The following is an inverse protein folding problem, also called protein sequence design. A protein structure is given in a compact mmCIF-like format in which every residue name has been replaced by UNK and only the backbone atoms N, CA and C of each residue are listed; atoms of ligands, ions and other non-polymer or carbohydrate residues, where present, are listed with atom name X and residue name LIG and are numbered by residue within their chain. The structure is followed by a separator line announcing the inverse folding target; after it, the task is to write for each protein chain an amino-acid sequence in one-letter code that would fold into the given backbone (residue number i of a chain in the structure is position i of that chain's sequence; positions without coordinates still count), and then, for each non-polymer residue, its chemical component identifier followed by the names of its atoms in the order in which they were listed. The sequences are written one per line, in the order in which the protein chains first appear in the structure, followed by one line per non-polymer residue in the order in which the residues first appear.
data_IF_818328245035
#
_entry.id   IF_818328245035
#
_cell.length_a   1.000
_cell.length_b   1.000
_cell.length_c   1.000
_cell.angle_alpha   90.00
_cell.angle_beta   90.00
_cell.angle_gamma   90.00
#
_symmetry.space_group_name_H-M   'P 1'
#
loop_
_entity.id
_entity.type
_entity.pdbx_description
1 polymer ?
#
# COMPACT_ATOMS: atom_id res chain seq x y z
N UNK A 1 20.42 12.45 -27.86
CA UNK A 1 21.29 10.92 -28.08
C UNK A 1 20.73 9.86 -27.48
N UNK A 2 21.12 8.56 -28.04
CA UNK A 2 20.58 7.77 -27.98
C UNK A 2 20.64 7.30 -26.31
N UNK A 3 21.83 7.85 -25.64
CA UNK A 3 21.98 7.75 -24.50
C UNK A 3 21.17 8.36 -23.12
N UNK A 4 21.02 9.70 -23.68
CA UNK A 4 20.02 10.57 -22.86
C UNK A 4 18.47 9.84 -22.98
N UNK A 5 18.28 9.22 -23.99
CA UNK A 5 16.82 8.53 -24.10
C UNK A 5 16.61 7.02 -23.05
N UNK A 6 17.81 6.11 -23.21
CA UNK A 6 18.38 5.16 -22.48
C UNK A 6 17.98 5.72 -21.12
N UNK A 7 18.77 6.97 -20.61
CA UNK A 7 18.39 7.30 -18.80
C UNK A 7 17.42 7.41 -18.48
N UNK A 8 17.19 8.21 -19.51
CA UNK A 8 15.49 8.36 -18.76
C UNK A 8 14.47 7.84 -19.24
N UNK A 9 14.59 6.68 -19.90
CA UNK A 9 13.60 5.54 -19.64
C UNK A 9 13.88 4.59 -18.23
N UNK A 10 15.64 4.32 -18.39
CA UNK A 10 16.01 3.85 -16.89
C UNK A 10 15.16 4.49 -15.70
N UNK A 11 15.43 6.26 -15.78
CA UNK A 11 14.71 6.71 -14.35
C UNK A 11 13.53 6.62 -14.13
N UNK A 12 12.55 6.37 -15.38
CA UNK A 12 11.41 6.85 -15.18
C UNK A 12 11.01 4.97 -14.68
N UNK A 13 11.80 4.05 -15.07
CA UNK A 13 11.60 2.62 -14.68
C UNK A 13 11.72 2.38 -13.07
N UNK A 14 12.25 2.73 -12.96
CA UNK A 14 13.24 2.97 -11.38
C UNK A 14 12.09 3.41 -10.57
N UNK A 15 11.66 4.36 -10.99
CA UNK A 15 10.60 5.74 -10.02
C UNK A 15 9.11 5.02 -9.99
N UNK A 16 8.70 4.44 -10.96
CA UNK A 16 7.27 4.28 -11.15
C UNK A 16 6.71 3.24 -9.84
N UNK A 17 7.08 2.38 -9.25
CA UNK A 17 6.69 2.11 -7.97
C UNK A 17 6.72 2.79 -7.21
N UNK A 18 8.00 2.96 -6.47
CA UNK A 18 7.64 3.92 -5.39
C UNK A 18 7.17 4.93 -5.26
N UNK A 19 6.90 6.01 -6.46
CA UNK A 19 6.20 6.93 -6.84
C UNK A 19 4.22 6.62 -6.96
N UNK A 20 4.01 5.56 -7.10
CA UNK A 20 2.87 4.84 -6.92
C UNK A 20 2.48 4.58 -5.24
N UNK A 21 3.72 4.06 -4.94
CA UNK A 21 3.33 3.48 -3.79
C UNK A 21 2.87 4.91 -3.29
N UNK A 22 4.19 5.97 -3.42
CA UNK A 22 4.06 7.46 -1.82
C UNK A 22 2.64 8.07 -2.69
N UNK A 23 2.37 8.29 -3.65
CA UNK A 23 1.28 8.69 -4.18
C UNK A 23 -0.21 8.08 -3.59
N UNK A 24 -0.24 6.49 -3.74
CA UNK A 24 -1.42 6.03 -3.08
C UNK A 24 -1.03 5.65 -1.53
N UNK A 25 -0.67 6.15 -0.19
CA UNK A 25 -0.30 6.66 0.49
C UNK A 25 -0.85 8.00 1.00
N UNK A 26 -0.54 8.83 -0.06
CA UNK A 26 -1.25 10.04 0.37
C UNK A 26 -2.48 10.69 -0.24
N UNK A 27 -3.41 9.42 -1.01
CA UNK A 27 -4.44 9.08 -1.25
C UNK A 27 -5.06 8.40 -0.51
N UNK A 28 -4.60 7.24 0.28
CA UNK A 28 -5.36 6.50 1.31
C UNK A 28 -5.04 7.88 2.57
N UNK A 29 -4.33 8.53 2.97
CA UNK A 29 -4.25 8.98 4.08
C UNK A 29 -5.17 10.05 3.90
N UNK A 30 -5.76 10.94 3.10
CA UNK A 30 -6.86 11.71 2.46
C UNK A 30 -8.04 11.29 2.43
N UNK A 31 -8.48 9.79 2.14
CA UNK A 31 -9.57 9.12 2.60
C UNK A 31 -9.65 8.67 3.64
N UNK A 32 -8.71 8.31 4.48
CA UNK A 32 -9.01 7.53 5.89
C UNK A 32 -9.35 9.16 6.93
N UNK A 33 -9.10 10.51 6.51
CA UNK A 33 -9.32 11.63 7.22
C UNK A 33 -10.78 11.83 6.79
N UNK A 34 -10.80 12.11 5.89
CA UNK A 34 -12.68 11.88 5.69
C UNK A 34 -13.84 10.98 6.09
N UNK A 35 -13.12 9.80 6.33
CA UNK A 35 -13.83 8.21 6.57
C UNK A 35 -13.73 9.01 8.69
N UNK A 36 -12.95 9.23 8.98
CA UNK A 36 -12.97 9.33 10.49
C UNK A 36 -13.27 10.65 10.97
N UNK A 37 -14.01 11.37 10.28
CA UNK A 37 -14.47 12.35 10.53
C UNK A 37 -16.28 12.02 10.67
N UNK A 38 -16.35 11.09 10.02
CA UNK A 38 -17.61 10.30 9.69
C UNK A 38 -18.03 9.43 10.61
N UNK A 39 -17.40 8.75 11.36
CA UNK A 39 -16.93 7.91 12.17
C UNK A 39 -17.47 8.33 13.13
N UNK A 40 -17.15 9.63 13.44
CA UNK A 40 -17.66 10.79 15.25
C UNK A 40 -18.71 11.00 14.51
N UNK A 41 -19.58 10.79 13.51
CA UNK A 41 -20.77 11.52 13.33
C UNK A 41 -21.78 10.86 14.24
N UNK A 42 -23.16 11.05 15.41
CA UNK A 42 -23.41 10.66 16.22
C UNK A 42 -24.78 9.37 15.69
N UNK A 43 -24.70 10.00 14.18
CA UNK A 43 -25.54 8.39 13.59
C UNK A 43 -24.70 7.52 13.44
N UNK A 44 -23.62 7.87 13.39
CA UNK A 44 -22.69 6.00 13.51
C UNK A 44 -23.03 5.09 13.97
N UNK A 45 -22.59 4.34 14.45
CA UNK A 45 -22.79 3.11 14.99
C UNK A 45 -21.17 3.31 16.30
N UNK A 46 -20.12 3.88 15.59
CA UNK A 46 -18.66 4.50 16.44
C UNK A 46 -19.77 5.77 17.31
N UNK A 47 -19.98 6.36 16.78
CA UNK A 47 -20.41 7.64 17.46
C UNK A 47 -21.36 7.63 18.10
N UNK A 48 -22.14 6.95 17.86
CA UNK A 48 -23.28 6.99 19.22
C UNK A 48 -22.88 6.12 20.17
N UNK A 49 -21.73 5.45 20.51
CA UNK A 49 -21.26 5.05 21.84
C UNK A 49 -20.15 6.08 22.27
N UNK A 50 -20.20 7.30 21.41
CA UNK A 50 -18.95 8.58 22.36
C UNK A 50 -17.31 8.29 21.98
N UNK A 51 -17.00 8.93 22.66
CA UNK A 51 -15.57 8.76 22.16
C UNK A 51 -14.54 7.51 22.99
N UNK A 52 -14.28 6.80 22.83
CA UNK A 52 -14.07 5.47 23.52
C UNK A 52 -12.49 5.14 23.26
N UNK A 53 -12.05 4.34 23.83
CA UNK A 53 -11.30 3.28 23.42
C UNK A 53 -11.46 2.53 21.36
N UNK A 54 -12.43 2.08 21.48
CA UNK A 54 -13.09 1.10 20.60
C UNK A 54 -13.16 2.68 19.14
N UNK A 55 -13.39 3.48 19.41
CA UNK A 55 -13.59 4.69 18.31
C UNK A 55 -12.14 4.55 18.09
N UNK A 56 -11.23 4.54 18.54
CA UNK A 56 -10.08 4.50 18.56
C UNK A 56 -9.47 4.22 17.98
N UNK A 57 -9.24 2.70 18.30
CA UNK A 57 -9.33 1.59 17.83
C UNK A 57 -9.80 1.59 16.36
N UNK A 58 -11.04 1.37 15.67
CA UNK A 58 -11.66 1.44 14.62
C UNK A 58 -10.97 2.70 13.77
N UNK A 59 -10.67 3.88 13.98
CA UNK A 59 -9.95 5.04 13.68
C UNK A 59 -8.87 4.92 13.12
N UNK A 60 -7.98 3.72 13.84
CA UNK A 60 -6.22 3.57 13.86
C UNK A 60 -6.42 2.08 12.00
N UNK A 61 -7.60 1.30 12.81
CA UNK A 61 -7.62 0.14 11.75
C UNK A 61 -7.71 1.15 10.36
N UNK A 62 -8.84 1.59 10.67
CA UNK A 62 -9.20 2.48 8.96
C UNK A 62 -8.47 2.90 8.30
N UNK A 63 -7.77 3.71 9.00
CA UNK A 63 -6.16 4.31 8.77
C UNK A 63 -5.75 3.81 7.95
N UNK A 64 -5.06 2.46 8.71
CA UNK A 64 -4.00 1.87 8.34
C UNK A 64 -4.72 1.09 6.85
N UNK A 65 -5.73 0.32 6.94
CA UNK A 65 -6.23 -0.17 6.31
C UNK A 65 -6.59 0.81 4.72
N UNK A 66 -7.24 1.88 4.54
CA UNK A 66 -7.03 3.06 3.38
C UNK A 66 -5.40 3.45 2.97
N UNK A 67 -4.71 3.59 4.26
CA UNK A 67 -3.13 3.86 3.64
C UNK A 67 -2.38 2.45 2.59
N UNK A 68 -2.56 1.43 3.55
CA UNK A 68 -1.85 0.41 3.06
C UNK A 68 -2.70 -0.07 1.58
N UNK A 69 -3.77 -0.35 1.54
CA UNK A 69 -4.30 -0.53 0.44
C UNK A 69 -4.34 0.28 -0.74
N UNK A 70 -4.61 1.45 -0.38
CA UNK A 70 -4.47 2.38 -1.80
C UNK A 70 -3.08 2.43 -2.48
N UNK A 71 -1.84 2.27 -1.09
CA UNK A 71 -0.39 2.38 -1.74
C UNK A 71 -0.26 1.23 -2.34
N UNK A 72 -0.75 -0.05 -1.81
CA UNK A 72 -0.59 -1.50 -2.31
C UNK A 72 -1.22 -1.63 -3.65
N UNK A 73 -2.26 -1.20 -3.91
CA UNK A 73 -3.08 -1.07 -5.82
C UNK A 73 -2.21 -0.01 -6.36
N UNK A 74 -1.68 0.97 -5.63
CA UNK A 74 -0.99 1.80 -6.97
C UNK A 74 0.41 1.74 -7.04
N UNK A 75 1.03 1.10 -6.36
CA UNK A 75 2.83 0.57 -6.29
C UNK A 75 2.44 -0.59 -6.95
N UNK A 76 1.31 -1.49 -6.77
CA UNK A 76 1.23 -2.54 -8.18
C UNK A 76 0.77 -2.58 -9.16
N UNK A 77 0.03 -1.10 -9.29
CA UNK A 77 -0.09 -1.31 -10.83
C UNK A 77 0.89 0.10 -11.45
N UNK A 78 2.04 0.81 -10.66
CA UNK A 78 3.36 1.62 -10.99
C UNK A 78 4.13 -0.07 -11.45
N UNK A 79 3.90 -1.51 -11.16
CA UNK A 79 4.54 -2.09 -11.76
C UNK A 79 4.06 -2.72 -13.17
N UNK A 80 2.88 -3.12 -13.39
CA UNK A 80 2.00 -3.25 -14.38
C UNK A 80 2.29 -2.08 -15.34
N UNK A 81 2.64 -0.75 -15.09
CA UNK A 81 2.40 0.30 -16.26
C UNK A 81 3.85 -0.15 -17.26
N UNK A 82 5.02 -0.68 -16.13
CA UNK A 82 6.34 -0.78 -16.76
C UNK A 82 6.15 -1.76 -18.46
N UNK A 83 5.69 -3.12 -17.85
CA UNK A 83 5.28 -3.94 -18.72
C UNK A 83 5.01 -3.72 -20.04
N UNK A 84 4.44 -2.47 -20.22
CA UNK A 84 3.52 -2.16 -21.62
C UNK A 84 1.93 -2.41 -21.19
N UNK A 85 1.63 -2.79 -20.05
CA UNK A 85 -0.26 -3.01 -20.32
C UNK A 85 -0.33 -1.92 -19.80
N UNK A 86 -1.48 -1.21 -20.36
CA UNK A 86 -1.95 0.48 -19.68
C UNK A 86 -3.38 0.01 -19.51
N UNK A 87 -4.35 -0.18 -20.07
CA UNK A 87 -5.25 -0.51 -19.78
C UNK A 87 -6.36 -1.29 -18.22
N UNK A 88 -5.45 -2.72 -19.34
CA UNK A 88 -5.72 -3.87 -17.76
C UNK A 88 -6.01 -3.47 -16.57
N UNK A 89 -4.56 -2.88 -16.01
CA UNK A 89 -3.68 -2.97 -14.93
C UNK A 89 -4.78 -1.67 -14.29
N UNK A 90 -5.03 -0.32 -15.30
CA UNK A 90 -5.61 0.64 -14.61
C UNK A 90 -7.26 0.15 -14.31
N UNK A 91 -7.79 -0.28 -15.38
CA UNK A 91 -9.25 -0.93 -14.35
C UNK A 91 -9.62 -1.88 -13.79
N UNK A 92 -8.43 -2.64 -13.39
CA UNK A 92 -8.46 -3.18 -12.23
C UNK A 92 -7.80 -2.43 -11.05
N UNK A 93 -6.71 -1.54 -10.75
CA UNK A 93 -6.87 -1.14 -9.54
C UNK A 93 -7.80 -0.21 -9.14
N UNK A 94 -8.56 0.49 -10.41
CA UNK A 94 -9.76 1.47 -10.20
C UNK A 94 -10.73 0.49 -9.44
N UNK A 95 -11.48 -0.72 -10.24
CA UNK A 95 -12.00 -1.48 -9.50
C UNK A 95 -12.15 -1.73 -8.01
N UNK A 96 -10.40 -2.26 -7.70
CA UNK A 96 -9.69 -2.34 -6.47
C UNK A 96 -10.05 -1.67 -5.60
N UNK A 97 -9.85 -0.26 -5.74
CA UNK A 97 -9.71 1.07 -4.99
C UNK A 97 -11.05 0.87 -4.75
N UNK A 98 -12.03 1.00 -5.51
CA UNK A 98 -13.82 1.12 -4.95
C UNK A 98 -14.02 0.20 -4.33
N UNK A 99 -13.67 -1.26 -4.39
CA UNK A 99 -14.11 -1.93 -3.55
C UNK A 99 -13.21 -1.92 -2.11
N UNK A 100 -12.02 -1.23 -2.02
CA UNK A 100 -11.97 -0.85 -0.69
C UNK A 100 -12.90 0.02 0.21
N UNK A 101 -12.56 1.46 -0.93
CA UNK A 101 -13.56 2.72 -0.37
C UNK A 101 -15.07 2.22 -0.08
N UNK A 102 -15.49 1.44 -0.66
CA UNK A 102 -17.07 1.02 -0.53
C UNK A 102 -16.85 0.08 0.91
N UNK A 103 -15.91 -0.86 0.95
CA UNK A 103 -16.04 -1.62 2.68
C UNK A 103 -15.50 -1.00 3.55
N UNK A 104 -14.47 0.10 3.37
CA UNK A 104 -14.05 1.05 4.84
C UNK A 104 -15.49 1.93 4.96
N UNK A 105 -16.02 2.32 3.95
CA UNK A 105 -17.18 3.75 4.60
C UNK A 105 -18.16 2.03 4.74
N UNK A 106 -18.81 0.88 4.89
CA UNK A 106 -19.62 0.13 5.08
C UNK A 106 -19.04 -0.26 6.23
N UNK A 107 -18.07 0.05 6.86
CA UNK A 107 -17.82 -0.33 8.40
C UNK A 107 -17.53 0.65 9.34
N UNK A 108 -18.43 2.18 8.85
CA UNK A 108 -18.72 2.75 9.35
C UNK A 108 -20.46 2.67 10.41
N UNK A 109 -21.09 1.74 9.43
CA UNK A 109 -22.71 1.34 10.19
C UNK A 109 -22.16 -0.03 10.39
N UNK A 110 -21.14 -1.24 9.79
CA UNK A 110 -21.23 -2.47 10.25
C UNK A 110 -19.93 -2.53 10.27
N UNK A 111 -19.41 -2.54 11.64
CA UNK A 111 -18.02 -2.81 12.07
C UNK A 111 -17.22 -3.86 10.96
N UNK A 112 -17.98 -5.36 10.81
CA UNK A 112 -17.58 -6.25 10.26
C UNK A 112 -16.88 -6.09 8.80
N UNK A 113 -17.78 -5.04 7.98
CA UNK A 113 -17.03 -5.05 7.11
C UNK A 113 -15.49 -4.52 6.54
N UNK A 114 -14.89 -3.84 7.30
CA UNK A 114 -13.47 -3.82 7.81
C UNK A 114 -12.99 -4.82 6.78
N UNK A 115 -13.04 -6.01 7.39
CA UNK A 115 -12.34 -7.70 7.44
C UNK A 115 -12.40 -7.81 5.84
N UNK A 116 -12.97 -7.48 5.03
CA UNK A 116 -13.18 -7.37 3.76
C UNK A 116 -11.88 -6.95 3.12
N UNK A 117 -11.40 -5.67 3.38
CA UNK A 117 -10.62 -5.01 2.90
C UNK A 117 -9.09 -5.22 3.74
N UNK A 118 -9.13 -5.23 5.11
CA UNK A 118 -8.00 -4.97 6.11
C UNK A 118 -7.57 -5.97 6.17
N UNK A 119 -7.45 -7.53 5.84
CA UNK A 119 -7.07 -8.44 5.57
C UNK A 119 -5.81 -8.95 4.25
N UNK A 120 -6.60 -8.46 3.36
CA UNK A 120 -5.77 -8.07 1.90
C UNK A 120 -4.87 -6.72 1.92
N UNK A 121 -4.75 -5.73 2.10
CA UNK A 121 -4.63 -4.53 2.69
C UNK A 121 -2.95 -5.06 3.15
N UNK A 122 -3.09 -5.51 4.54
CA UNK A 122 -2.14 -5.92 5.17
C UNK A 122 -1.11 -6.92 4.62
N UNK A 123 -1.78 -8.00 3.93
CA UNK A 123 -0.98 -9.01 3.54
C UNK A 123 -0.18 -8.55 2.34
N UNK A 124 -0.68 -7.29 1.21
CA UNK A 124 -0.05 -7.43 0.03
C UNK A 124 0.72 -6.26 1.01
N UNK A 125 0.64 -5.37 1.39
CA UNK A 125 1.94 -4.61 1.83
C UNK A 125 2.84 -4.93 2.68
N UNK A 126 2.33 -6.39 3.51
CA UNK A 126 4.17 -6.95 4.51
C UNK A 126 4.49 -8.06 3.00
N UNK A 127 3.69 -8.88 2.49
CA UNK A 127 4.40 -9.56 1.93
C UNK A 127 4.53 -9.50 0.06
N UNK A 128 4.01 -8.67 -0.68
CA UNK A 128 4.17 -8.72 -2.24
C UNK A 128 5.29 -6.96 -2.21
N UNK A 129 4.95 -6.15 -1.52
CA UNK A 129 5.32 -4.68 -1.52
C UNK A 129 6.82 -4.51 -1.54
N UNK A 130 7.56 -5.65 -0.43
CA UNK A 130 9.03 -5.55 -0.71
C UNK A 130 9.53 -6.84 -1.51
N UNK A 131 9.00 -7.36 -2.69
CA UNK A 131 9.22 -8.06 -3.96
C UNK A 131 8.75 -7.17 -4.83
N UNK A 132 7.94 -6.10 -5.37
CA UNK A 132 7.33 -5.37 -6.15
C UNK A 132 8.49 -3.95 -6.24
N UNK A 133 9.15 -3.83 -5.22
CA UNK A 133 10.39 -2.74 -4.73
C UNK A 133 11.26 -3.09 -5.37
N UNK A 134 12.09 -4.50 -5.42
CA UNK A 134 12.92 -4.99 -5.89
C UNK A 134 13.06 -5.06 -6.91
N UNK A 135 11.83 -5.30 -7.85
CA UNK A 135 11.47 -5.58 -9.51
C UNK A 135 11.79 -4.24 -9.92
N UNK A 136 11.81 -3.26 -9.30
CA UNK A 136 11.76 -1.94 -10.04
C UNK A 136 13.61 -1.20 -9.98
N UNK A 137 13.68 -2.49 -9.24
CA UNK A 137 15.57 -1.54 -9.03
C UNK A 137 16.40 -1.79 -10.00
N UNK A 138 17.34 -1.02 -10.80
CA UNK A 138 18.19 -1.33 -11.73
C UNK A 138 19.39 -2.47 -11.36
N UNK A 139 19.77 -2.61 -12.38
CA UNK A 139 20.59 -4.28 -12.32
C UNK A 139 22.15 -4.16 -11.11
N UNK A 140 22.69 -2.88 -11.60
CA UNK A 140 23.51 -2.98 -10.14
C UNK A 140 22.95 -2.62 -8.93
N UNK A 141 22.06 -2.06 -8.82
CA UNK A 141 21.26 -1.87 -7.70
C UNK A 141 21.25 -2.90 -6.61
N UNK A 142 20.33 -4.27 -8.02
CA UNK A 142 19.76 -5.35 -7.49
C UNK A 142 21.00 -6.34 -7.00
N UNK A 143 22.23 -5.84 -7.53
CA UNK A 143 23.08 -6.96 -7.14
C UNK A 143 23.51 -5.93 -5.52
N UNK A 144 23.64 -5.24 -5.45
CA UNK A 144 24.29 -4.77 -4.19
C UNK A 144 23.32 -5.06 -2.78
N UNK A 145 21.70 -5.00 -3.50
CA UNK A 145 20.76 -5.32 -2.30
C UNK A 145 20.68 -6.54 -2.02
N UNK A 146 20.92 -7.46 -2.85
CA UNK A 146 21.25 -9.01 -2.44
C UNK A 146 22.55 -9.50 -1.50
N UNK A 147 24.00 -8.32 -1.82
CA UNK A 147 24.75 -8.55 -0.95
C UNK A 147 24.44 -8.30 0.79
N UNK A 148 23.74 -6.90 0.84
CA UNK A 148 23.01 -6.59 1.93
C UNK A 148 22.93 -7.74 2.68
N UNK A 149 21.76 -7.97 1.91
CA UNK A 149 20.60 -9.62 2.09
C UNK A 149 21.24 -10.43 3.31
N UNK A 150 22.53 -11.00 2.00
CA UNK A 150 23.03 -12.46 2.39
C UNK A 150 24.40 -11.78 3.90
N UNK A 151 24.30 -10.64 3.83
CA UNK A 151 25.62 -9.94 5.13
C UNK A 151 24.30 -10.10 6.27
N UNK A 152 23.46 -9.32 6.15
CA UNK A 152 22.53 -9.07 6.83
C UNK A 152 21.93 -11.03 7.76
N UNK A 153 21.77 -11.41 6.78
CA UNK A 153 21.15 -12.96 6.80
C UNK A 153 22.81 -13.74 7.76
N UNK A 154 23.99 -13.58 7.47
CA UNK A 154 24.77 -14.11 8.19
C UNK A 154 25.23 -13.56 8.98
N UNK A 155 24.72 -12.03 9.41
CA UNK A 155 24.88 -11.43 10.77
C UNK A 155 24.05 -12.24 12.30
N UNK A 156 22.41 -12.54 11.10
CA UNK A 156 21.89 -13.14 12.45
C UNK A 156 22.04 -14.06 12.94
N UNK A 157 22.74 -14.76 11.91
CA UNK A 157 23.47 -16.49 12.13
C UNK A 157 23.93 -16.53 13.16
N UNK A 158 25.16 -15.32 13.26
CA UNK A 158 25.89 -15.47 14.25
C UNK A 158 25.72 -15.05 15.47
N UNK A 159 24.51 -14.36 15.67
CA UNK A 159 24.04 -13.57 16.89
C UNK A 159 23.27 -14.59 17.17
N UNK A 160 22.57 -15.40 17.34
CA UNK A 160 21.63 -16.38 17.46
C UNK A 160 22.84 -17.71 18.51
N UNK A 161 22.85 -17.43 19.79
CA UNK A 161 23.45 -18.77 20.58
C UNK A 161 22.45 -19.78 20.73
N UNK A 162 23.11 -20.66 20.62
CA UNK A 162 22.99 -22.11 20.72
C UNK A 162 22.10 -22.14 22.20
#
# INVERSE_FOLDING_TARGET
SAASDVYKRQVRTCSSMPYGWTFGLGMGAMQAAYIIVRIFDPDTWVGSSGFGIGALLMGAVVSATCALAVASISGWQGTRLLQGHRLVPTIISTVMRAMVIASVTLSIFEPMAILISAPPAFYYAYNKAPSWATETLSPPSKREYRKMIRKEAVSKKQKMPE
#
